data_IF_759944027090
#
_entry.id   IF_759944027090
#
_cell.length_a   1.000
_cell.length_b   1.000
_cell.length_c   1.000
_cell.angle_alpha   90.00
_cell.angle_beta   90.00
_cell.angle_gamma   90.00
#
_symmetry.space_group_name_H-M   'P 1'
#
loop_
_entity.id
_entity.type
_entity.pdbx_description
1 polymer ?
#
# COMPACT_ATOMS: atom_id res chain seq x y z
N UNK A 1 1.58 15.28 20.81
CA UNK A 1 0.02 15.12 20.12
C UNK A 1 -0.91 14.22 21.23
N UNK A 2 -2.21 14.15 20.61
CA UNK A 2 -3.40 13.72 21.78
C UNK A 2 -2.94 11.87 20.79
N UNK A 3 -3.19 11.41 21.41
CA UNK A 3 -2.72 9.82 20.91
C UNK A 3 -3.99 9.19 19.68
N UNK A 4 -5.36 9.60 19.85
CA UNK A 4 -6.80 9.86 18.64
C UNK A 4 -6.06 10.74 17.45
N UNK A 5 -5.61 12.21 17.61
CA UNK A 5 -5.13 12.82 16.79
C UNK A 5 -4.09 11.90 15.29
N UNK A 6 -3.10 11.50 16.08
CA UNK A 6 -2.05 10.84 15.62
C UNK A 6 -2.54 9.51 15.17
N UNK A 7 -3.47 8.79 15.43
CA UNK A 7 -4.46 7.24 14.83
C UNK A 7 -4.87 7.97 13.60
N UNK A 8 -6.15 9.02 14.02
CA UNK A 8 -6.61 9.47 12.37
C UNK A 8 -5.56 10.28 11.65
N UNK A 9 -4.45 10.47 11.83
CA UNK A 9 -3.56 11.45 10.44
C UNK A 9 -3.01 9.72 10.26
N UNK A 10 -2.37 8.99 10.94
CA UNK A 10 -1.72 7.96 10.16
C UNK A 10 -2.74 7.23 9.33
N UNK A 11 -4.00 6.63 9.81
CA UNK A 11 -4.84 5.99 9.13
C UNK A 11 -5.49 6.40 7.70
N UNK A 12 -5.50 7.83 7.79
CA UNK A 12 -6.07 9.06 6.61
C UNK A 12 -4.87 8.51 5.69
N UNK A 13 -3.84 8.68 5.90
CA UNK A 13 -2.70 8.77 5.00
C UNK A 13 -2.62 7.38 4.41
N UNK A 14 -2.86 6.00 5.16
CA UNK A 14 -2.90 5.05 4.92
C UNK A 14 -3.86 4.30 3.41
N UNK A 15 -4.64 5.14 4.11
CA UNK A 15 -6.30 4.45 3.33
C UNK A 15 -6.07 5.38 2.11
N UNK A 16 -6.10 6.59 2.19
CA UNK A 16 -5.64 6.99 1.26
C UNK A 16 -4.66 6.94 -0.04
N UNK A 17 -3.26 6.57 0.31
CA UNK A 17 -2.44 5.72 -0.60
C UNK A 17 -2.82 4.28 -0.83
N UNK A 18 -3.85 3.55 -0.12
CA UNK A 18 -4.56 2.24 -0.08
C UNK A 18 -5.62 2.30 -1.39
N UNK A 19 -5.86 3.66 -1.76
CA UNK A 19 -6.92 3.84 -2.38
C UNK A 19 -6.52 4.08 -3.68
N UNK A 20 -5.38 4.55 -4.17
CA UNK A 20 -4.37 5.15 -5.18
C UNK A 20 -3.73 3.73 -5.64
N UNK A 21 -3.08 3.02 -4.70
CA UNK A 21 -2.43 1.53 -5.30
C UNK A 21 -3.38 0.45 -5.66
N UNK A 22 -4.62 0.32 -4.65
CA UNK A 22 -5.63 -0.26 -5.76
C UNK A 22 -6.20 0.27 -7.13
N UNK A 23 -6.64 1.64 -7.13
CA UNK A 23 -6.76 1.74 -8.64
C UNK A 23 -5.89 1.37 -9.58
N UNK A 24 -4.26 1.74 -9.44
CA UNK A 24 -2.99 1.77 -9.89
C UNK A 24 -2.89 0.15 -10.49
N UNK A 25 -3.63 -0.79 -9.59
CA UNK A 25 -3.49 -2.47 -9.62
C UNK A 25 -4.31 -2.49 -11.09
N UNK A 26 -5.55 -2.40 -10.91
CA UNK A 26 -6.89 -2.23 -11.39
C UNK A 26 -6.60 -1.69 -13.29
N UNK A 27 -6.04 -0.70 -13.11
CA UNK A 27 -5.94 0.23 -14.45
C UNK A 27 -4.49 -0.67 -15.03
N UNK A 28 -3.71 -1.44 -14.46
CA UNK A 28 -2.47 -1.69 -14.73
C UNK A 28 -3.14 -3.13 -15.73
N UNK A 29 -3.94 -4.24 -14.85
CA UNK A 29 -4.59 -5.27 -15.51
C UNK A 29 -5.89 -4.95 -16.68
N UNK A 30 -6.05 -3.89 -16.48
CA UNK A 30 -7.33 -3.20 -17.65
C UNK A 30 -6.26 -3.09 -19.12
N UNK A 31 -5.44 -2.49 -18.40
CA UNK A 31 -4.48 -1.79 -19.83
C UNK A 31 -3.62 -3.05 -20.35
N UNK A 32 -3.33 -4.54 -19.54
CA UNK A 32 -2.66 -5.37 -20.63
C UNK A 32 -3.85 -6.14 -21.00
N UNK A 33 -5.07 -6.33 -20.57
CA UNK A 33 -5.91 -6.68 -21.74
C UNK A 33 -6.02 -6.14 -23.33
N UNK A 34 -5.86 -4.60 -23.06
CA UNK A 34 -5.34 -4.48 -24.48
C UNK A 34 -4.64 -4.38 -25.67
N UNK A 35 -3.03 -4.40 -24.81
CA UNK A 35 -1.71 -4.69 -24.84
C UNK A 35 -1.73 -6.35 -25.70
N UNK A 36 -2.57 -7.16 -25.01
CA UNK A 36 -2.67 -8.45 -25.51
C UNK A 36 -3.74 -8.89 -26.44
N UNK A 37 -4.67 -7.93 -26.82
CA UNK A 37 -5.62 -8.49 -28.08
C UNK A 37 -6.37 -9.70 -27.56
N UNK A 38 -6.44 -10.26 -26.75
CA UNK A 38 -7.44 -11.15 -25.97
C UNK A 38 -6.67 -12.19 -26.51
N UNK A 39 -5.34 -12.38 -26.62
CA UNK A 39 -4.88 -13.50 -26.63
C UNK A 39 -4.12 -14.28 -25.39
N UNK A 40 -4.43 -13.59 -24.36
CA UNK A 40 -4.52 -14.15 -23.17
C UNK A 40 -5.30 -13.81 -22.19
N UNK A 41 -6.25 -15.18 -21.89
CA UNK A 41 -7.10 -15.11 -20.87
C UNK A 41 -6.91 -14.41 -19.38
N UNK A 42 -7.48 -13.04 -19.50
CA UNK A 42 -7.03 -12.05 -18.07
C UNK A 42 -7.81 -12.81 -16.72
N UNK A 43 -6.36 -13.30 -16.20
CA UNK A 43 -6.82 -13.93 -14.68
C UNK A 43 -6.87 -12.76 -13.58
N UNK A 44 -8.12 -12.44 -13.37
CA UNK A 44 -8.75 -11.41 -12.11
C UNK A 44 -8.52 -11.72 -10.51
N UNK A 45 -8.01 -13.04 -10.30
CA UNK A 45 -7.96 -13.87 -9.26
C UNK A 45 -6.65 -13.62 -8.33
N UNK A 46 -5.56 -13.23 -8.94
CA UNK A 46 -4.29 -12.86 -8.95
C UNK A 46 -4.22 -11.17 -8.15
N UNK A 47 -5.17 -10.54 -8.82
CA UNK A 47 -5.58 -9.34 -8.54
C UNK A 47 -5.99 -9.09 -6.56
N UNK A 48 -7.41 -9.68 -6.74
CA UNK A 48 -7.99 -10.07 -5.43
C UNK A 48 -6.70 -10.59 -4.14
N UNK A 49 -5.57 -11.44 -4.60
CA UNK A 49 -4.91 -11.92 -3.68
C UNK A 49 -3.51 -10.73 -3.22
N UNK A 50 -3.47 -9.97 -4.11
CA UNK A 50 -2.19 -8.88 -4.10
C UNK A 50 -3.28 -8.20 -2.69
N UNK A 51 -3.78 -7.73 -2.42
CA UNK A 51 -5.00 -6.93 -1.57
C UNK A 51 -5.08 -7.86 -0.45
N UNK A 52 -5.27 -9.41 -0.30
CA UNK A 52 -4.91 -10.47 0.57
C UNK A 52 -6.77 -10.35 1.02
N UNK A 53 -7.47 -10.34 0.23
CA UNK A 53 -8.77 -10.03 0.51
C UNK A 53 -9.25 -11.34 0.09
N UNK A 54 -8.72 -12.66 -0.92
CA UNK A 54 -9.24 -13.54 -1.32
C UNK A 54 -10.45 -14.06 -0.36
N UNK A 55 -10.58 -14.82 0.64
CA UNK A 55 -11.51 -15.12 1.55
C UNK A 55 -12.81 -14.52 1.85
N UNK A 56 -12.50 -12.85 1.77
CA UNK A 56 -13.80 -12.19 1.70
C UNK A 56 -14.65 -11.96 0.41
N UNK A 57 -13.41 -11.86 -0.47
CA UNK A 57 -14.34 -12.21 -2.04
C UNK A 57 -14.76 -12.90 -2.84
N UNK A 58 -14.05 -14.43 -1.47
CA UNK A 58 -14.97 -15.90 -2.37
C UNK A 58 -16.30 -15.83 -1.12
N UNK A 59 -16.76 -15.48 -0.37
CA UNK A 59 -17.41 -15.02 0.36
C UNK A 59 -18.61 -13.84 -0.48
N UNK A 60 -18.84 -13.38 -0.76
CA UNK A 60 -19.44 -12.50 -1.67
C UNK A 60 -19.75 -12.41 -2.93
N UNK A 61 -18.85 -13.31 -3.40
CA UNK A 61 -19.04 -13.15 -5.25
C UNK A 61 -18.48 -14.95 -5.18
N UNK A 62 -19.30 -15.26 -6.11
CA UNK A 62 -18.96 -16.70 -6.69
C UNK A 62 -18.12 -16.77 -7.30
N UNK A 63 -17.52 -15.92 -8.38
CA UNK A 63 -16.26 -16.15 -9.26
C UNK A 63 -15.51 -14.97 -9.33
N UNK A 64 -14.07 -14.99 -9.57
CA UNK A 64 -13.32 -13.72 -10.43
C UNK A 64 -13.29 -13.55 -11.39
N UNK A 65 -14.10 -12.88 -12.13
CA UNK A 65 -14.76 -12.17 -13.16
C UNK A 65 -14.01 -10.50 -13.41
N UNK A 66 -14.34 -10.24 -14.31
CA UNK A 66 -13.81 -8.97 -13.79
C UNK A 66 -14.65 -7.87 -13.58
N UNK A 67 -16.08 -8.04 -13.83
CA UNK A 67 -17.22 -7.20 -13.33
C UNK A 67 -17.27 -7.49 -12.17
N UNK A 68 -17.09 -8.68 -11.14
CA UNK A 68 -16.66 -8.63 -9.72
C UNK A 68 -15.77 -8.37 -8.75
N UNK A 69 -14.69 -8.28 -9.62
CA UNK A 69 -13.47 -7.74 -8.81
C UNK A 69 -13.14 -6.86 -8.87
N UNK A 70 -13.69 -5.99 -10.13
CA UNK A 70 -13.59 -4.30 -10.34
C UNK A 70 -15.03 -3.93 -9.44
N UNK A 71 -16.00 -4.36 -9.12
CA UNK A 71 -17.05 -3.75 -8.25
C UNK A 71 -16.64 -4.29 -7.01
N UNK A 72 -15.56 -5.61 -6.28
CA UNK A 72 -15.31 -5.46 -4.94
C UNK A 72 -14.49 -5.00 -4.55
N UNK A 73 -13.67 -4.20 -5.57
CA UNK A 73 -12.20 -3.63 -5.27
C UNK A 73 -12.89 -2.16 -5.46
N UNK A 74 -13.71 -1.87 -6.17
CA UNK A 74 -14.16 -0.45 -6.26
C UNK A 74 -15.15 0.13 -5.63
N UNK A 75 -16.50 -0.55 -5.39
CA UNK A 75 -17.18 -0.05 -5.02
C UNK A 75 -18.47 -0.76 -3.88
N UNK A 76 -18.06 -2.39 -3.36
CA UNK A 76 -18.38 -3.11 -2.49
C UNK A 76 -17.97 -2.64 -1.14
N UNK A 77 -18.72 -1.93 -0.24
CA UNK A 77 -18.51 -1.30 0.81
C UNK A 77 -18.49 -2.99 2.26
N UNK A 78 -18.59 -3.55 1.49
CA UNK A 78 -18.55 -5.16 2.41
C UNK A 78 -17.12 -5.31 2.62
N UNK A 79 -16.22 -4.53 1.42
CA UNK A 79 -14.96 -4.71 1.62
C UNK A 79 -13.97 -3.33 2.18
N UNK A 80 -13.95 -3.52 3.26
CA UNK A 80 -13.32 -2.70 4.10
C UNK A 80 -11.97 -1.76 3.33
N UNK A 81 -11.31 -3.09 2.06
CA UNK A 81 -10.27 -2.17 1.33
C UNK A 81 -10.65 -2.13 0.19
N UNK A 82 -11.99 -1.83 -0.30
CA UNK A 82 -12.09 -1.35 -1.44
C UNK A 82 -12.31 0.27 -1.68
N UNK A 83 -11.45 0.73 -3.02
CA UNK A 83 -11.63 2.62 -3.14
C UNK A 83 -12.70 3.33 -2.04
N UNK A 84 -13.61 2.96 -2.50
CA UNK A 84 -14.97 3.95 -1.89
C UNK A 84 -15.21 3.76 -0.61
N UNK A 85 -14.60 2.30 0.21
CA UNK A 85 -14.52 2.17 1.79
C UNK A 85 -13.19 3.18 2.13
N UNK A 86 -11.85 2.85 1.62
CA UNK A 86 -10.93 3.73 2.07
C UNK A 86 -10.93 5.13 2.24
N UNK A 87 -11.79 5.14 1.07
CA UNK A 87 -11.61 7.00 0.59
C UNK A 87 -13.04 7.15 2.31
N UNK A 88 -14.14 6.53 2.04
CA UNK A 88 -14.80 6.97 3.44
C UNK A 88 -14.14 6.98 4.79
N UNK A 89 -13.33 6.32 4.93
CA UNK A 89 -12.43 6.03 5.80
C UNK A 89 -11.57 7.55 5.89
N UNK A 90 -11.13 7.36 5.58
CA UNK A 90 -9.69 8.83 4.54
C UNK A 90 -10.49 9.99 5.32
N UNK A 91 -11.54 10.02 4.78
CA UNK A 91 -12.42 11.50 4.88
C UNK A 91 -12.93 11.77 6.52
N UNK A 92 -13.61 10.60 6.84
CA UNK A 92 -14.16 10.43 8.33
C UNK A 92 -12.84 10.57 9.36
N UNK A 93 -11.73 10.18 9.24
CA UNK A 93 -9.78 10.68 9.63
C UNK A 93 -9.96 12.58 9.76
N UNK A 94 -9.71 12.81 8.23
CA UNK A 94 -9.84 13.79 8.35
C UNK A 94 -10.33 15.43 8.99
N UNK A 95 -11.84 14.77 8.72
CA UNK A 95 -13.11 15.09 9.65
C UNK A 95 -12.33 15.65 11.09
N UNK A 96 -12.04 14.61 11.90
CA UNK A 96 -11.28 14.41 13.35
C UNK A 96 -9.91 15.19 13.10
N UNK A 97 -9.39 15.64 12.55
CA UNK A 97 -8.14 16.84 12.78
C UNK A 97 -8.36 17.70 11.57
N UNK A 98 -9.23 18.51 11.67
CA UNK A 98 -9.47 19.53 10.22
C UNK A 98 -8.34 20.59 11.04
N UNK A 99 -8.31 20.65 11.83
CA UNK A 99 -7.51 21.87 12.66
C UNK A 99 -6.09 21.64 12.86
N UNK A 100 -5.32 20.72 12.14
CA UNK A 100 -4.11 19.76 11.70
C UNK A 100 -3.77 19.81 10.12
N UNK A 101 -4.68 19.73 9.60
CA UNK A 101 -4.16 19.23 7.82
C UNK A 101 -4.55 21.21 7.68
N UNK A 102 -4.17 21.02 6.57
CA UNK A 102 -4.67 22.15 5.86
C UNK A 102 -6.01 21.86 4.78
N UNK A 103 -6.94 23.22 4.62
CA UNK A 103 -8.14 23.10 4.49
C UNK A 103 -8.37 22.76 2.45
N UNK A 104 -6.74 22.82 1.89
CA UNK A 104 -6.52 22.26 0.67
C UNK A 104 -6.86 20.66 0.62
N UNK A 105 -6.27 20.00 1.59
CA UNK A 105 -6.21 18.66 1.70
C UNK A 105 -7.75 17.73 2.25
N UNK A 106 -8.37 18.69 3.48
CA UNK A 106 -9.43 18.88 3.28
C UNK A 106 -10.58 18.59 2.01
N UNK A 107 -10.06 19.26 1.10
CA UNK A 107 -10.81 20.10 -0.05
C UNK A 107 -10.88 18.71 -0.83
N UNK A 108 -9.57 18.25 -1.07
CA UNK A 108 -9.46 17.43 -2.02
C UNK A 108 -10.12 15.99 -1.56
N UNK A 109 -10.13 15.78 -0.26
CA UNK A 109 -10.36 14.14 0.10
C UNK A 109 -11.61 14.25 0.12
N UNK A 110 -12.39 15.40 0.47
CA UNK A 110 -13.96 15.54 0.52
C UNK A 110 -14.44 15.86 -0.79
N UNK A 111 -13.70 16.15 -1.81
CA UNK A 111 -14.23 16.17 -2.95
C UNK A 111 -14.50 14.84 -4.07
N UNK A 112 -13.23 13.99 -3.52
CA UNK A 112 -12.82 12.63 -3.78
C UNK A 112 -14.14 12.04 -3.07
N UNK A 113 -14.15 11.66 -1.85
CA UNK A 113 -15.39 11.02 -1.17
C UNK A 113 -17.09 11.62 -2.08
N UNK A 114 -16.93 12.82 -2.29
CA UNK A 114 -18.79 13.18 -2.96
C UNK A 114 -18.66 12.55 -4.33
N UNK A 115 -17.46 12.88 -4.90
CA UNK A 115 -17.35 11.99 -6.18
C UNK A 115 -17.48 10.42 -6.74
N UNK A 116 -16.75 9.69 -5.59
CA UNK A 116 -17.32 8.19 -5.57
C UNK A 116 -18.28 8.07 -4.88
N UNK A 117 -19.17 8.85 -4.19
CA UNK A 117 -20.22 8.60 -3.48
C UNK A 117 -21.96 8.57 -4.48
N UNK A 118 -21.39 9.60 -5.83
CA UNK A 118 -22.21 10.41 -6.54
C UNK A 118 -22.78 9.05 -7.66
N UNK A 119 -24.13 8.78 -7.91
CA UNK A 119 -24.51 7.75 -8.77
C UNK A 119 -24.03 8.05 -10.63
N UNK A 120 -23.43 9.30 -10.95
CA UNK A 120 -22.67 9.40 -12.00
C UNK A 120 -21.35 8.82 -12.11
N UNK A 121 -20.58 8.54 -10.75
CA UNK A 121 -19.58 7.64 -10.62
C UNK A 121 -20.12 5.89 -11.11
N UNK A 122 -20.71 5.81 -10.05
CA UNK A 122 -21.32 4.62 -9.99
C UNK A 122 -21.41 4.04 -11.75
N UNK A 123 -22.42 4.59 -12.81
CA UNK A 123 -22.09 5.00 -13.86
C UNK A 123 -21.26 4.56 -14.65
N UNK A 124 -20.54 5.81 -14.25
CA UNK A 124 -18.64 6.16 -15.01
C UNK A 124 -18.36 4.48 -15.01
N UNK A 125 -17.76 4.52 -13.94
CA UNK A 125 -17.16 2.80 -13.57
C UNK A 125 -17.87 1.68 -14.66
N UNK A 126 -19.04 1.30 -14.57
CA UNK A 126 -19.49 0.23 -15.24
C UNK A 126 -19.32 1.03 -17.42
N UNK A 127 -19.60 2.23 -17.34
CA UNK A 127 -19.04 3.06 -18.61
C UNK A 127 -17.43 2.63 -19.21
N UNK A 128 -16.44 3.02 -18.63
CA UNK A 128 -15.01 3.16 -18.28
C UNK A 128 -14.27 2.80 -16.87
N UNK A 129 -14.22 1.48 -16.53
CA UNK A 129 -13.68 1.73 -15.01
C UNK A 129 -12.06 2.53 -15.24
N UNK A 130 -11.47 2.03 -16.57
CA UNK A 130 -9.53 2.19 -16.85
C UNK A 130 -10.12 3.99 -16.42
N UNK A 131 -10.80 4.80 -17.23
CA UNK A 131 -10.48 6.20 -16.52
C UNK A 131 -11.21 6.34 -15.45
N UNK A 132 -11.86 5.65 -14.56
CA UNK A 132 -12.13 5.92 -13.09
C UNK A 132 -10.85 5.63 -12.62
N UNK A 133 -10.41 4.64 -12.56
CA UNK A 133 -9.10 4.66 -11.95
C UNK A 133 -8.15 5.50 -12.36
N UNK A 134 -7.72 5.61 -13.55
CA UNK A 134 -7.28 7.41 -13.93
C UNK A 134 -7.56 8.26 -12.74
N UNK A 135 -8.63 8.65 -12.23
CA UNK A 135 -9.55 9.54 -11.65
C UNK A 135 -8.81 9.71 -10.01
N UNK A 136 -8.85 8.11 -9.91
CA UNK A 136 -8.82 7.68 -8.22
C UNK A 136 -6.99 7.89 -7.89
N UNK A 137 -6.40 7.37 -9.01
CA UNK A 137 -4.51 7.79 -9.06
C UNK A 137 -4.57 8.82 -8.69
N UNK A 138 -5.21 9.93 -9.67
CA UNK A 138 -4.73 11.55 -9.45
C UNK A 138 -5.43 11.92 -8.17
N UNK A 139 -6.33 11.95 -7.89
CA UNK A 139 -6.83 12.34 -6.40
C UNK A 139 -5.98 12.30 -5.17
N UNK A 140 -5.32 10.59 -5.52
CA UNK A 140 -4.40 10.51 -4.20
C UNK A 140 -3.17 11.10 -4.42
N UNK A 141 -2.51 11.49 -5.64
CA UNK A 141 -1.21 12.13 -5.82
C UNK A 141 -1.44 13.40 -5.89
N UNK A 142 -2.51 14.35 -5.57
CA UNK A 142 -2.69 15.28 -5.51
C UNK A 142 -2.99 15.53 -3.84
N UNK A 143 -3.70 14.75 -3.29
CA UNK A 143 -3.85 14.33 -1.59
C UNK A 143 -2.54 15.07 -0.93
N UNK A 144 -1.72 13.42 -1.42
CA UNK A 144 -0.28 13.65 -0.69
C UNK A 144 0.44 14.65 -0.96
N UNK A 145 0.55 15.58 -2.81
CA UNK A 145 1.06 16.21 -2.53
C UNK A 145 0.96 17.74 -1.97
N UNK A 146 -0.40 17.83 -1.68
CA UNK A 146 -0.91 18.84 -0.77
C UNK A 146 -0.31 18.80 0.14
N UNK A 147 -0.46 18.05 0.97
CA UNK A 147 -0.15 17.55 2.50
C UNK A 147 1.58 17.95 2.51
N UNK A 148 2.37 17.73 1.39
CA UNK A 148 3.87 17.66 1.63
C UNK A 148 4.19 19.67 1.37
N UNK A 149 3.08 20.25 0.69
CA UNK A 149 3.45 21.79 0.36
C UNK A 149 2.74 22.53 1.64
N UNK A 150 1.94 21.82 2.05
CA UNK A 150 0.62 23.01 2.78
C UNK A 150 0.63 22.63 4.45
N UNK A 151 1.37 21.42 4.86
CA UNK A 151 1.40 20.84 6.69
C UNK A 151 2.92 21.12 7.05
N UNK A 152 3.35 21.79 8.27
CA UNK A 152 4.42 21.63 8.97
C UNK A 152 4.91 19.97 8.86
N UNK A 153 6.42 20.53 8.94
CA UNK A 153 6.96 19.37 8.77
C UNK A 153 7.05 18.59 10.64
N UNK A 154 6.34 18.64 11.30
CA UNK A 154 6.20 18.42 12.73
C UNK A 154 5.71 16.88 12.83
N UNK A 155 5.17 16.26 13.98
CA UNK A 155 4.29 14.99 14.63
C UNK A 155 3.53 14.72 13.69
N UNK A 156 2.91 15.51 12.83
CA UNK A 156 1.60 15.32 11.95
C UNK A 156 2.08 15.02 11.00
N UNK A 157 2.96 15.67 10.71
CA UNK A 157 3.83 15.14 9.04
C UNK A 157 4.41 13.69 9.17
N UNK A 158 4.81 13.50 10.45
CA UNK A 158 5.51 12.01 10.57
C UNK A 158 4.74 10.69 10.87
N UNK A 159 3.63 11.16 11.63
CA UNK A 159 3.06 9.93 11.33
C UNK A 159 2.02 10.25 9.94
N UNK A 160 1.53 10.57 9.25
CA UNK A 160 1.27 11.23 7.94
C UNK A 160 2.52 9.94 7.03
N UNK A 161 3.61 10.14 7.11
CA UNK A 161 4.23 9.52 6.23
C UNK A 161 4.68 8.10 6.54
N UNK A 162 4.90 8.26 8.20
CA UNK A 162 5.04 6.75 8.35
C UNK A 162 3.17 5.74 8.00
N UNK A 163 2.31 6.58 7.65
CA UNK A 163 1.17 5.82 7.69
C UNK A 163 1.19 5.48 6.05
N UNK A 164 1.68 6.55 5.07
CA UNK A 164 1.86 6.26 3.80
C UNK A 164 3.14 5.53 3.57
N UNK A 165 4.11 5.48 4.18
CA UNK A 165 5.55 4.50 3.92
C UNK A 165 4.76 2.83 4.50
N UNK A 166 4.47 2.58 5.16
CA UNK A 166 4.10 1.88 5.73
C UNK A 166 3.12 0.60 4.53
N UNK A 167 2.27 1.72 3.99
CA UNK A 167 0.99 0.85 3.04
C UNK A 167 2.08 0.57 1.63
N UNK A 168 3.09 1.49 1.25
CA UNK A 168 4.04 1.30 0.17
C UNK A 168 4.77 0.28 0.73
N UNK A 169 5.46 0.08 1.24
CA UNK A 169 6.28 -1.31 1.80
C UNK A 169 5.34 -2.63 1.64
N UNK A 170 4.20 -2.81 2.27
CA UNK A 170 3.53 -3.81 2.27
C UNK A 170 2.86 -3.85 0.71
N UNK A 171 2.31 -3.24 0.18
CA UNK A 171 1.87 -2.77 -1.18
C UNK A 171 2.69 -3.61 -2.50
N UNK A 172 3.73 -2.88 -2.39
CA UNK A 172 5.20 -2.97 -3.13
C UNK A 172 5.54 -4.98 -2.85
N UNK A 173 5.48 -5.05 -1.65
CA UNK A 173 5.69 -6.60 -1.19
C UNK A 173 4.56 -7.57 -1.51
N UNK A 174 3.57 -7.53 -1.38
CA UNK A 174 2.27 -8.29 -2.12
C UNK A 174 2.24 -8.51 -3.72
N UNK A 175 2.43 -6.88 -4.69
CA UNK A 175 2.61 -6.62 -5.74
C UNK A 175 3.68 -7.86 -6.50
N UNK A 176 5.16 -8.09 -5.88
CA UNK A 176 6.11 -8.53 -5.90
C UNK A 176 5.89 -10.21 -5.71
N UNK A 177 5.02 -10.64 -4.54
CA UNK A 177 4.82 -11.95 -4.54
C UNK A 177 3.61 -12.54 -5.21
N UNK A 178 3.02 -11.40 -6.30
CA UNK A 178 2.10 -11.95 -7.37
C UNK A 178 2.49 -13.07 -8.30
N UNK A 179 3.68 -12.94 -8.87
CA UNK A 179 4.74 -13.84 -9.14
C UNK A 179 4.48 -14.92 -8.98
N UNK A 180 4.37 -15.41 -7.56
CA UNK A 180 4.12 -16.84 -7.36
C UNK A 180 2.60 -17.36 -7.60
N UNK A 181 1.76 -16.56 -7.42
CA UNK A 181 0.62 -17.03 -8.04
C UNK A 181 -0.11 -16.87 -9.07
N UNK A 182 0.24 -16.13 -9.80
CA UNK A 182 0.27 -15.80 -11.29
C UNK A 182 1.02 -17.31 -12.03
N UNK A 183 2.15 -17.61 -11.74
CA UNK A 183 2.29 -19.04 -12.32
C UNK A 183 3.77 -19.19 -10.55
N UNK A 184 3.26 -20.44 -10.66
CA UNK A 184 4.34 -21.64 -10.52
C UNK A 184 5.42 -21.56 -11.58
N UNK A 185 6.44 -21.39 -11.68
CA UNK A 185 6.98 -21.34 -13.12
C UNK A 185 7.32 -22.77 -13.40
N UNK A 186 6.72 -22.90 -14.75
CA UNK A 186 7.58 -24.02 -15.09
C UNK A 186 8.52 -23.18 -16.19
N UNK A 187 9.78 -24.01 -15.32
CA UNK A 187 10.97 -23.47 -15.63
C UNK A 187 11.53 -22.95 -17.04
N UNK A 188 10.39 -23.52 -18.32
CA UNK A 188 10.40 -23.71 -19.71
C UNK A 188 9.97 -22.08 -19.48
N UNK A 189 8.88 -21.35 -18.90
CA UNK A 189 8.40 -19.99 -19.40
C UNK A 189 9.72 -18.18 -18.65
N UNK A 190 10.67 -19.08 -17.95
CA UNK A 190 11.47 -18.22 -17.27
C UNK A 190 12.48 -17.45 -18.20
N UNK A 191 12.00 -16.25 -18.90
CA UNK A 191 12.97 -15.45 -19.66
C UNK A 191 11.82 -15.06 -20.77
N UNK A 192 11.07 -15.59 -21.47
CA UNK A 192 10.03 -15.82 -22.25
C UNK A 192 9.55 -14.53 -22.44
N UNK A 193 8.42 -13.88 -23.61
CA UNK A 193 8.06 -12.65 -23.55
C UNK A 193 6.87 -11.71 -23.25
N UNK A 194 5.98 -13.79 -22.42
CA UNK A 194 4.95 -13.30 -21.29
C UNK A 194 5.85 -13.14 -19.86
N UNK A 195 6.79 -14.04 -20.16
CA UNK A 195 7.34 -13.00 -18.37
C UNK A 195 7.88 -12.09 -18.28
N UNK A 196 8.17 -11.35 -19.42
CA UNK A 196 9.07 -9.90 -19.43
C UNK A 196 7.45 -9.19 -19.46
N UNK A 197 6.34 -9.37 -20.23
CA UNK A 197 4.96 -8.73 -19.97
C UNK A 197 4.23 -8.90 -18.49
N UNK A 198 5.10 -9.78 -18.12
CA UNK A 198 4.14 -9.56 -16.39
C UNK A 198 5.15 -8.76 -15.25
N UNK A 199 6.35 -8.70 -15.66
CA UNK A 199 7.35 -8.18 -15.08
C UNK A 199 6.95 -6.68 -15.51
N UNK A 200 6.77 -6.02 -16.58
CA UNK A 200 6.61 -4.24 -16.76
C UNK A 200 5.55 -4.41 -15.95
N UNK A 201 4.39 -5.46 -16.04
CA UNK A 201 3.06 -5.15 -15.63
C UNK A 201 3.17 -4.95 -13.96
N UNK A 202 3.70 -5.61 -13.86
CA UNK A 202 4.44 -5.91 -12.25
C UNK A 202 4.85 -4.24 -11.57
N UNK A 203 5.93 -4.01 -12.35
CA UNK A 203 6.84 -2.49 -12.38
C UNK A 203 5.66 -1.44 -13.11
N UNK A 204 4.66 -1.52 -13.42
CA UNK A 204 3.35 -0.94 -14.21
C UNK A 204 2.50 -0.33 -12.44
N UNK A 205 2.51 -1.52 -12.10
CA UNK A 205 1.40 -1.43 -10.58
C UNK A 205 1.80 -0.85 -9.72
N UNK A 206 3.43 -0.80 -9.51
CA UNK A 206 4.48 0.14 -8.70
C UNK A 206 4.99 1.43 -9.29
N UNK A 207 4.28 1.79 -10.20
CA UNK A 207 5.14 2.98 -10.73
C UNK A 207 6.07 2.99 -10.69
N UNK A 208 6.64 2.16 -11.20
CA UNK A 208 8.40 1.74 -11.06
C UNK A 208 9.00 1.98 -12.78
N UNK A 209 7.86 1.37 -13.69
CA UNK A 209 8.65 1.08 -15.03
C UNK A 209 9.34 2.01 -15.50
N UNK A 210 9.30 2.86 -15.82
CA UNK A 210 9.90 4.23 -16.08
C UNK A 210 11.38 4.33 -15.35
N UNK A 211 11.45 4.51 -14.23
CA UNK A 211 12.77 4.31 -13.25
C UNK A 211 13.66 3.70 -13.49
N UNK A 212 13.13 2.19 -13.19
CA UNK A 212 13.07 1.01 -13.72
C UNK A 212 14.10 0.88 -15.38
N UNK A 213 13.53 1.23 -16.29
CA UNK A 213 13.65 1.07 -17.64
C UNK A 213 14.77 2.38 -17.76
N UNK A 214 15.62 2.98 -17.14
CA UNK A 214 16.33 4.44 -17.17
C UNK A 214 17.56 3.81 -16.19
N UNK A 215 17.85 2.55 -15.24
CA UNK A 215 18.29 2.27 -14.95
C UNK A 215 19.13 1.16 -15.17
N UNK A 216 17.79 0.01 -16.27
CA UNK A 216 18.39 -0.92 -16.79
C UNK A 216 18.32 -1.29 -17.97
N UNK A 217 18.61 -1.94 -18.92
CA UNK A 217 18.91 -2.33 -19.86
C UNK A 217 17.75 -3.57 -20.01
N UNK A 218 17.80 -4.46 -19.50
CA UNK A 218 16.84 -5.86 -19.94
C UNK A 218 15.89 -5.83 -18.42
N UNK A 219 15.16 -6.45 -18.18
CA UNK A 219 14.29 -6.86 -17.40
C UNK A 219 14.51 -8.31 -16.81
N UNK A 220 15.20 -8.60 -15.63
CA UNK A 220 15.79 -9.85 -14.99
C UNK A 220 15.27 -10.20 -13.61
N UNK A 221 15.04 -11.14 -12.95
CA UNK A 221 14.34 -11.10 -12.00
C UNK A 221 15.27 -10.61 -10.90
N UNK A 222 16.64 -10.55 -10.78
CA UNK A 222 17.65 -9.93 -9.79
C UNK A 222 18.08 -8.46 -10.01
N UNK A 223 17.55 -8.02 -11.10
CA UNK A 223 17.26 -6.68 -11.27
C UNK A 223 15.80 -5.99 -10.92
N UNK A 224 14.77 -6.66 -10.77
CA UNK A 224 13.46 -6.45 -10.54
C UNK A 224 13.94 -6.53 -8.82
N UNK A 225 14.10 -7.40 -8.43
CA UNK A 225 14.19 -7.33 -7.16
C UNK A 225 15.19 -6.05 -6.39
N UNK A 226 16.06 -6.52 -6.56
CA UNK A 226 16.99 -5.04 -6.58
C UNK A 226 16.58 -3.68 -6.55
N UNK A 227 15.63 -3.49 -7.76
CA UNK A 227 15.07 -2.02 -7.93
C UNK A 227 13.92 -2.02 -6.49
N UNK A 228 12.99 -3.45 -6.87
CA UNK A 228 11.55 -2.73 -5.86
C UNK A 228 12.01 -3.20 -4.56
N UNK A 229 13.12 -4.00 -3.81
CA UNK A 229 13.21 -4.33 -2.60
C UNK A 229 13.98 -3.42 -1.93
N UNK A 230 15.80 -3.63 -3.05
CA UNK A 230 17.05 -2.69 -2.20
C UNK A 230 17.77 -1.35 -2.61
N UNK A 231 16.20 -0.94 -3.92
CA UNK A 231 17.07 0.58 -4.22
C UNK A 231 17.02 1.61 -3.02
N UNK A 232 17.49 2.09 -2.40
CA UNK A 232 17.70 3.15 -1.44
C UNK A 232 17.19 4.51 -2.14
N UNK A 233 16.67 5.21 -3.42
CA UNK A 233 16.71 6.08 -3.74
C UNK A 233 14.97 5.75 -4.45
N UNK A 234 14.55 5.07 -4.61
CA UNK A 234 13.23 4.57 -5.73
C UNK A 234 11.87 4.80 -4.77
N UNK A 235 11.58 5.94 -4.34
CA UNK A 235 10.03 5.79 -3.43
C UNK A 235 9.07 4.58 -2.95
N UNK A 236 8.81 3.71 -3.80
CA UNK A 236 8.36 2.95 -3.56
C UNK A 236 8.99 1.60 -3.52
N UNK A 237 10.44 1.41 -3.17
CA UNK A 237 11.09 0.33 -2.59
C UNK A 237 10.44 -0.28 -1.21
N UNK A 238 11.19 -1.01 -1.17
CA UNK A 238 10.73 -1.61 0.28
C UNK A 238 11.76 -1.16 1.24
N UNK A 239 13.26 -0.96 0.71
CA UNK A 239 13.61 -0.54 2.03
C UNK A 239 13.90 1.02 2.02
N UNK A 240 13.88 1.67 1.25
CA UNK A 240 13.67 3.17 1.36
C UNK A 240 12.20 3.47 1.94
N UNK A 241 10.69 3.12 1.71
CA UNK A 241 10.11 2.99 2.48
C UNK A 241 10.09 2.62 3.94
N UNK A 242 11.00 1.88 4.26
CA UNK A 242 11.16 1.17 5.90
C UNK A 242 12.21 2.13 6.12
N UNK A 243 12.85 2.26 5.64
CA UNK A 243 13.73 3.70 6.07
C UNK A 243 13.23 4.99 6.05
N UNK A 244 11.95 5.39 5.57
CA UNK A 244 11.34 6.71 5.94
C UNK A 244 10.56 6.83 6.91
N UNK A 245 9.96 5.33 6.91
CA UNK A 245 8.97 5.09 8.24
C UNK A 245 9.77 5.21 9.76
N UNK A 246 10.98 4.62 9.78
CA UNK A 246 12.12 4.63 11.22
C UNK A 246 12.22 6.00 11.05
N UNK A 247 13.05 6.90 10.04
CA UNK A 247 13.06 7.72 10.70
C UNK A 247 12.38 8.92 10.99
N UNK A 248 10.54 8.78 10.34
CA UNK A 248 9.22 8.84 11.13
C UNK A 248 9.19 8.88 12.38
N UNK A 249 9.48 7.47 12.63
CA UNK A 249 9.54 6.95 14.29
C UNK A 249 10.43 7.90 15.55
N UNK A 250 11.51 7.84 15.02
CA UNK A 250 12.73 8.65 15.44
C UNK A 250 12.10 10.39 15.97
N UNK A 251 11.13 10.80 14.54
CA UNK A 251 11.10 12.16 14.42
C UNK A 251 10.24 12.26 15.59
N UNK A 252 8.93 11.16 15.71
CA UNK A 252 7.69 11.48 16.39
C UNK A 252 8.46 10.97 18.04
N UNK A 253 9.58 10.44 18.44
CA UNK A 253 9.54 10.16 20.06
C UNK A 253 10.58 10.59 20.10
N UNK A 254 11.31 11.85 19.20
CA UNK A 254 12.62 12.83 19.64
C UNK A 254 14.04 11.92 19.59
N UNK A 255 14.05 10.45 19.35
CA UNK A 255 15.15 10.10 19.80
C UNK A 255 16.19 9.74 18.31
N UNK A 256 17.38 9.77 19.17
CA UNK A 256 18.66 9.44 17.71
C UNK A 256 18.08 8.79 17.08
N UNK A 257 18.31 8.46 15.31
CA UNK A 257 18.90 7.50 14.30
C UNK A 257 19.75 6.12 15.06
N UNK A 258 19.10 5.23 14.89
CA UNK A 258 20.17 4.24 15.13
C UNK A 258 19.68 3.60 16.46
N UNK A 259 19.01 4.41 17.28
CA UNK A 259 18.95 3.91 18.78
C UNK A 259 17.31 3.17 19.23
N UNK A 260 17.17 3.23 20.13
CA UNK A 260 14.98 2.86 20.35
C UNK A 260 14.80 3.27 21.68
N UNK A 261 13.48 4.09 21.70
CA UNK A 261 13.14 4.22 23.21
C UNK A 261 12.19 3.55 23.40
N UNK A 262 11.50 2.73 22.20
CA UNK A 262 10.17 1.66 22.22
C UNK A 262 10.42 0.74 21.12
N UNK A 263 9.37 -0.39 21.68
CA UNK A 263 9.69 -1.62 20.70
C UNK A 263 8.78 -1.37 19.23
N UNK A 264 8.25 -0.16 18.50
CA UNK A 264 8.29 -0.47 17.74
C UNK A 264 9.60 -0.03 17.27
N UNK A 265 10.20 1.26 17.01
CA UNK A 265 11.65 1.49 16.59
C UNK A 265 12.41 0.54 16.47
N UNK A 266 12.22 -0.67 17.91
CA UNK A 266 13.44 -1.31 17.83
C UNK A 266 13.13 -2.65 16.56
N UNK A 267 11.71 -3.01 16.58
CA UNK A 267 11.43 -3.76 15.28
C UNK A 267 11.70 -3.08 13.89
N UNK A 268 11.89 -1.58 13.97
CA UNK A 268 11.67 -1.36 12.88
C UNK A 268 12.83 -1.23 12.57
N UNK A 269 13.85 -0.65 13.29
CA UNK A 269 15.30 -0.96 13.30
C UNK A 269 15.73 -1.91 12.69
N UNK A 270 15.50 -3.24 13.25
CA UNK A 270 15.59 -4.80 13.11
C UNK A 270 15.29 -4.95 11.83
N UNK A 271 14.05 -4.97 11.13
CA UNK A 271 13.60 -4.90 9.83
C UNK A 271 14.46 -4.30 8.92
N UNK A 272 14.71 -2.62 9.20
CA UNK A 272 15.85 -1.47 8.38
C UNK A 272 17.24 -2.57 8.11
N UNK A 273 17.87 -3.23 9.31
CA UNK A 273 18.80 -3.73 9.07
C UNK A 273 19.06 -4.97 8.48
N UNK A 274 17.90 -5.66 8.77
CA UNK A 274 17.97 -7.08 8.03
C UNK A 274 17.73 -6.63 6.00
N UNK A 275 17.41 -5.62 5.68
CA UNK A 275 16.77 -5.23 4.21
C UNK A 275 18.81 -4.53 4.04
N UNK A 276 19.08 -3.76 4.60
CA UNK A 276 20.32 -3.35 4.64
C UNK A 276 21.81 -4.04 4.00
N UNK A 277 21.18 -5.12 4.74
CA UNK A 277 22.17 -6.43 4.77
C UNK A 277 22.31 -7.49 3.87
N UNK A 278 21.02 -8.10 3.61
CA UNK A 278 20.76 -8.96 2.68
C UNK A 278 20.97 -8.55 1.29
N UNK A 279 21.14 -9.48 0.63
CA UNK A 279 21.34 -9.30 -1.29
C UNK A 279 20.84 -10.11 -1.80
N UNK A 280 20.46 -9.60 -3.50
CA UNK A 280 19.47 -10.25 -4.07
C UNK A 280 19.54 -11.95 -4.15
N UNK A 281 20.71 -12.62 -4.63
CA UNK A 281 21.53 -13.71 -4.13
C UNK A 281 20.44 -14.45 -2.69
N UNK A 282 20.70 -13.75 -2.08
CA UNK A 282 19.92 -14.37 -0.23
C UNK A 282 18.90 -14.66 -0.72
N UNK A 283 17.80 -13.39 -0.73
CA UNK A 283 16.69 -13.66 -1.33
C UNK A 283 15.89 -14.79 -2.60
N UNK A 284 17.09 -14.59 -3.54
CA UNK A 284 16.86 -16.06 -4.29
C UNK A 284 16.77 -17.26 -3.79
N UNK A 285 17.73 -17.69 -3.13
CA UNK A 285 18.11 -18.88 -2.86
C UNK A 285 16.92 -19.30 -1.50
N UNK A 286 16.56 -18.31 -0.64
CA UNK A 286 15.77 -18.33 0.44
C UNK A 286 14.69 -18.31 -0.03
N UNK A 287 13.82 -18.67 -1.04
CA UNK A 287 12.73 -18.42 -1.98
C UNK A 287 11.84 -16.73 -1.56
N UNK A 288 11.64 -16.72 -3.22
CA UNK A 288 10.70 -15.13 -2.91
C UNK A 288 9.99 -15.02 -2.25
N UNK A 289 8.87 -16.00 -2.32
CA UNK A 289 7.89 -15.60 -1.58
C UNK A 289 7.80 -16.04 -0.35
N UNK A 290 8.67 -16.79 0.47
CA UNK A 290 8.96 -16.64 1.29
C UNK A 290 9.48 -15.60 2.29
N UNK A 291 10.97 -15.43 1.37
CA UNK A 291 11.11 -13.94 1.35
C UNK A 291 10.08 -13.08 2.09
N UNK A 292 9.54 -12.59 1.24
CA UNK A 292 7.95 -11.77 1.13
C UNK A 292 6.97 -11.80 1.83
N UNK A 293 6.51 -13.35 2.58
CA UNK A 293 5.63 -13.68 3.52
C UNK A 293 6.50 -13.24 4.79
N UNK A 294 7.42 -13.69 4.56
CA UNK A 294 8.72 -13.55 6.38
C UNK A 294 8.78 -11.72 6.45
N UNK A 295 8.62 -11.20 5.14
CA UNK A 295 8.41 -9.60 5.82
C UNK A 295 7.10 -8.84 5.73
N UNK A 296 6.24 -9.22 5.00
CA UNK A 296 4.70 -8.82 5.39
C UNK A 296 4.64 -9.34 7.00
N UNK A 297 4.68 -10.33 7.32
CA UNK A 297 4.68 -10.67 8.41
C UNK A 297 4.81 -9.18 9.42
N UNK A 298 6.85 -9.16 9.57
CA UNK A 298 7.11 -8.60 10.27
C UNK A 298 6.76 -7.02 10.15
N UNK A 299 6.35 -6.35 9.17
CA UNK A 299 5.77 -5.14 8.59
C UNK A 299 4.45 -4.86 9.53
N UNK A 300 3.65 -6.41 9.40
CA UNK A 300 2.38 -6.41 10.35
C UNK A 300 2.48 -6.01 11.95
N UNK A 301 4.22 -7.13 12.36
CA UNK A 301 3.75 -6.79 13.35
C UNK A 301 4.35 -5.64 13.69
N UNK A 302 5.39 -4.81 13.01
CA UNK A 302 5.39 -3.24 13.27
C UNK A 302 4.36 -2.37 13.76
N UNK A 303 3.16 -2.64 12.27
CA UNK A 303 1.71 -2.23 12.35
C UNK A 303 1.03 -2.64 13.86
N UNK A 304 1.15 -3.38 14.61
CA UNK A 304 0.81 -3.60 15.67
C UNK A 304 1.36 -3.19 17.20
N UNK A 305 2.59 -3.04 16.83
CA UNK A 305 3.44 -2.17 17.61
C UNK A 305 2.58 -0.23 17.66
N UNK A 306 2.95 -0.07 16.29
CA UNK A 306 2.45 1.25 16.18
C UNK A 306 1.41 1.50 17.13
N UNK A 307 0.50 0.47 16.53
CA UNK A 307 -0.77 1.29 17.61
C UNK A 307 -0.45 0.54 18.85
N UNK A 308 0.44 -0.21 19.80
CA UNK A 308 0.15 -0.41 20.75
C UNK A 308 1.34 0.95 21.77
N UNK A 309 2.24 1.20 21.11
CA UNK A 309 3.08 2.58 21.45
C UNK A 309 2.72 3.65 21.31
N UNK A 310 1.85 4.17 20.30
CA UNK A 310 1.16 5.34 19.79
C UNK A 310 0.34 5.79 19.76
N UNK A 311 -1.03 4.60 20.06
CA UNK A 311 -2.65 4.87 19.76
C UNK A 311 -3.55 4.04 20.86
N UNK A 312 -2.74 3.20 21.50
CA UNK A 312 -3.47 2.56 22.55
C UNK A 312 -3.57 3.73 23.66
N UNK A 313 -4.61 4.16 24.62
CA UNK A 313 -4.52 5.12 25.69
C UNK A 313 -4.22 3.55 26.65
N UNK A 314 -2.86 4.86 27.25
CA UNK A 314 -2.50 4.38 28.25
C UNK A 314 -3.36 4.34 29.77
N UNK A 315 -4.39 2.89 30.32
CA UNK A 315 -4.58 3.26 31.69
C UNK A 315 -3.49 2.79 32.05
N UNK A 316 -2.09 3.44 32.20
CA UNK A 316 -1.32 3.00 33.12
C UNK A 316 -0.78 4.03 34.68
N UNK A 317 -1.89 4.58 34.34
CA UNK A 317 -2.29 5.61 35.51
C UNK A 317 -3.83 5.32 35.77
N UNK A 318 -3.88 4.09 37.02
CA UNK A 318 -4.49 4.14 38.29
C UNK A 318 -5.90 4.44 37.80
N UNK A 319 -6.82 3.13 37.50
CA UNK A 319 -8.29 2.59 38.70
C UNK A 319 -8.53 1.64 38.33
N UNK A 320 -8.37 0.47 38.99
CA UNK A 320 -8.64 -0.73 39.62
C UNK A 320 -10.34 -0.93 39.29
N UNK A 321 -10.75 -1.30 38.20
CA UNK A 321 -12.30 -1.95 38.26
C UNK A 321 -12.58 -2.69 36.91
N UNK A 322 -12.21 -3.69 36.54
CA UNK A 322 -13.03 -4.55 37.02
C UNK A 322 -14.11 -4.91 36.04
N UNK A 323 -14.10 -5.46 35.03
CA UNK A 323 -15.80 -6.38 34.37
C UNK A 323 -14.58 -7.06 33.16
N UNK A 324 -15.40 -8.55 33.62
CA UNK A 324 -15.16 -9.91 32.71
C UNK A 324 -15.68 -9.65 31.37
N UNK A 325 -15.13 -10.26 30.25
CA UNK A 325 -16.04 -10.96 29.30
C UNK A 325 -16.98 -10.29 28.66
N UNK A 326 -16.67 -10.92 27.43
CA UNK A 326 -17.10 -10.96 25.62
C UNK A 326 -16.19 -10.80 24.57
#
# INVERSE_FOLDING_TARGET
MLSRVAESIYWMNRYAERAGNTARLISTNLGLAIDTHDSVEQEWDPIVRVTGDMELFRSLYESATRENVINFMVLDRNNPNSIISCVNHARENASSVREIISSEMWLLINRFYHRLNSDEAKGKLLDNPGKFCEVSKVQSLLFHGSGYISISHGEAWHFSELGKQMERADNTSRILDVKYYTLLPKAELVGTSIDNMQWISLLKSSNALETYKAKHQQISIENVLNFLILDNQFPRSIIYCVARADESLHCISNSPAGTYNNETEKKMGRLLSDLRFISVEEIIEHGMHEYLSSFQSRINEVGNRIYDDYFSYNLKNGVLSGFDDI
#
